data_IF_920815543019
#
_entry.id   IF_920815543019
#
_cell.length_a   1.000
_cell.length_b   1.000
_cell.length_c   1.000
_cell.angle_alpha   90.00
_cell.angle_beta   90.00
_cell.angle_gamma   90.00
#
_symmetry.space_group_name_H-M   'P 1'
#
loop_
_entity.id
_entity.type
_entity.pdbx_description
1 polymer ?
#
# COMPACT_ATOMS: atom_id res chain seq x y z
N UNK A 1 -104.45 -11.99 61.47
CA UNK A 1 -103.60 -13.36 61.03
C UNK A 1 -103.02 -13.32 60.27
N UNK A 2 -101.60 -14.00 60.37
CA UNK A 2 -100.43 -12.96 60.94
C UNK A 2 -99.23 -14.12 60.79
N UNK A 3 -98.18 -13.49 61.09
CA UNK A 3 -97.29 -12.84 61.95
C UNK A 3 -96.07 -12.49 61.62
N UNK A 4 -95.68 -11.18 61.90
CA UNK A 4 -95.75 -10.36 63.63
C UNK A 4 -93.94 -11.24 64.10
N UNK A 5 -93.64 -10.36 65.04
CA UNK A 5 -92.82 -9.24 64.77
C UNK A 5 -91.07 -9.07 65.45
N UNK A 6 -90.99 -8.10 65.33
CA UNK A 6 -89.09 -7.44 65.58
C UNK A 6 -88.08 -7.43 66.84
N UNK A 7 -87.44 -6.51 66.94
CA UNK A 7 -86.94 -5.66 67.91
C UNK A 7 -85.08 -6.13 68.02
N UNK A 8 -84.55 -5.35 68.35
CA UNK A 8 -83.65 -4.26 69.06
C UNK A 8 -82.84 -3.36 68.60
N UNK A 9 -82.87 -1.63 68.34
CA UNK A 9 -81.93 -1.11 68.72
C UNK A 9 -80.27 -0.94 68.21
N UNK A 10 -80.03 0.36 68.59
CA UNK A 10 -79.08 1.10 67.53
C UNK A 10 -77.33 1.60 68.04
N UNK A 11 -76.28 1.40 67.39
CA UNK A 11 -75.12 1.78 67.63
C UNK A 11 -74.00 2.24 66.05
N UNK A 12 -74.23 3.59 66.25
CA UNK A 12 -73.19 4.39 65.30
C UNK A 12 -71.61 3.97 65.50
N UNK A 13 -70.55 3.88 65.19
CA UNK A 13 -69.72 5.38 64.98
C UNK A 13 -69.09 6.04 64.08
N UNK A 14 -68.77 7.02 63.80
CA UNK A 14 -68.34 7.75 62.67
C UNK A 14 -66.21 7.73 62.93
N UNK A 15 -65.89 7.37 61.79
CA UNK A 15 -64.12 7.79 62.04
C UNK A 15 -63.63 8.27 60.64
N UNK A 16 -63.16 9.36 60.44
CA UNK A 16 -61.75 10.05 61.43
C UNK A 16 -61.05 9.87 60.04
N UNK A 17 -60.59 11.30 59.53
CA UNK A 17 -59.54 11.07 58.32
C UNK A 17 -57.85 11.68 59.38
N UNK A 18 -57.17 10.53 58.93
CA UNK A 18 -55.67 10.96 59.46
C UNK A 18 -54.51 9.42 59.12
N UNK A 19 -54.12 9.95 57.89
CA UNK A 19 -52.91 8.70 57.76
C UNK A 19 -52.15 8.97 56.41
N UNK A 20 -51.59 10.17 55.93
CA UNK A 20 -50.76 10.27 54.46
C UNK A 20 -49.59 10.91 54.80
N UNK A 21 -49.07 11.29 55.86
CA UNK A 21 -47.97 11.35 55.93
C UNK A 21 -46.85 9.77 55.60
N UNK A 22 -46.99 9.43 56.68
CA UNK A 22 -46.05 8.07 56.47
C UNK A 22 -46.11 7.34 55.70
N UNK A 23 -47.14 6.81 54.69
CA UNK A 23 -47.00 6.16 53.34
C UNK A 23 -46.05 6.90 52.39
N UNK A 24 -45.98 8.40 52.29
CA UNK A 24 -45.60 9.27 51.43
C UNK A 24 -44.09 8.77 51.06
N UNK A 25 -43.10 8.25 52.60
CA UNK A 25 -41.91 8.30 53.11
C UNK A 25 -41.12 6.66 52.53
N UNK A 26 -42.43 6.01 52.82
CA UNK A 26 -41.72 4.30 52.69
C UNK A 26 -41.82 4.04 50.89
N UNK A 27 -43.02 4.69 50.41
CA UNK A 27 -42.98 4.49 48.88
C UNK A 27 -41.61 5.05 48.23
N UNK A 28 -41.52 6.35 48.59
CA UNK A 28 -40.46 6.86 48.34
C UNK A 28 -38.77 6.53 48.29
N UNK A 29 -38.20 5.83 49.53
CA UNK A 29 -37.50 4.41 49.60
C UNK A 29 -37.72 3.03 48.63
N UNK A 30 -38.92 2.84 48.68
CA UNK A 30 -38.87 1.78 47.65
C UNK A 30 -38.98 1.88 46.81
N UNK A 31 -39.33 3.06 46.11
CA UNK A 31 -38.78 3.24 44.38
C UNK A 31 -37.39 3.81 44.12
N UNK A 32 -36.74 4.16 45.16
CA UNK A 32 -35.45 4.02 45.05
C UNK A 32 -34.13 2.82 45.14
N UNK A 33 -34.79 1.91 46.18
CA UNK A 33 -34.69 0.51 46.13
C UNK A 33 -34.57 0.57 44.63
N UNK A 34 -35.41 -0.02 44.23
CA UNK A 34 -35.66 -0.41 42.99
C UNK A 34 -34.81 0.14 41.86
N UNK A 35 -34.81 1.56 41.54
CA UNK A 35 -33.94 2.12 40.57
C UNK A 35 -32.57 1.69 41.10
N UNK A 36 -32.05 1.74 41.99
CA UNK A 36 -30.64 1.14 42.66
C UNK A 36 -30.72 -0.31 42.11
N UNK A 37 -31.64 -1.33 42.19
CA UNK A 37 -31.38 -2.74 41.97
C UNK A 37 -31.03 -2.48 40.75
N UNK A 38 -31.81 -1.93 39.46
CA UNK A 38 -32.06 -1.72 37.90
C UNK A 38 -31.05 -1.13 37.45
N UNK A 39 -30.09 -0.47 38.17
CA UNK A 39 -28.83 0.29 37.85
C UNK A 39 -27.93 -0.93 37.68
N UNK A 40 -27.71 -1.49 39.27
CA UNK A 40 -26.44 -2.58 39.71
C UNK A 40 -26.59 -3.72 38.61
N UNK A 41 -28.08 -3.74 38.14
CA UNK A 41 -28.04 -5.32 36.80
C UNK A 41 -27.53 -4.85 35.51
N UNK A 42 -27.43 -3.26 35.38
CA UNK A 42 -27.45 -3.20 33.79
C UNK A 42 -25.94 -2.86 33.83
N UNK A 43 -25.08 -2.99 35.63
CA UNK A 43 -23.49 -2.62 35.07
C UNK A 43 -22.96 -4.08 35.07
N UNK A 44 -23.97 -4.71 36.07
CA UNK A 44 -23.34 -6.27 35.85
C UNK A 44 -23.61 -6.84 34.63
N UNK A 45 -24.34 -6.36 33.73
CA UNK A 45 -24.29 -6.94 32.15
C UNK A 45 -23.45 -6.10 31.51
N UNK A 46 -22.85 -5.28 31.53
CA UNK A 46 -22.15 -3.93 31.18
C UNK A 46 -20.86 -5.14 31.50
N UNK A 47 -20.31 -5.35 33.03
CA UNK A 47 -19.51 -5.86 33.24
C UNK A 47 -19.29 -7.57 32.16
N UNK A 48 -20.28 -8.47 31.90
CA UNK A 48 -20.38 -9.95 31.41
C UNK A 48 -19.81 -9.24 29.99
N UNK A 49 -20.86 -8.03 29.41
CA UNK A 49 -20.49 -8.06 27.80
C UNK A 49 -18.95 -7.40 27.67
N UNK A 50 -18.15 -6.99 28.43
CA UNK A 50 -16.75 -6.23 28.38
C UNK A 50 -16.06 -7.49 28.00
N UNK A 51 -15.79 -8.50 28.31
CA UNK A 51 -15.22 -10.00 28.15
C UNK A 51 -15.81 -9.95 26.50
N UNK A 52 -16.53 -10.34 26.36
CA UNK A 52 -17.11 -10.62 24.98
C UNK A 52 -16.43 -9.48 23.93
N UNK A 53 -16.71 -8.08 23.77
CA UNK A 53 -16.78 -7.37 23.02
C UNK A 53 -14.93 -6.99 23.05
N UNK A 54 -14.13 -7.69 24.80
CA UNK A 54 -12.60 -7.64 24.28
C UNK A 54 -12.29 -8.65 23.23
N UNK A 55 -13.05 -10.02 23.29
CA UNK A 55 -12.24 -10.93 22.38
C UNK A 55 -12.53 -10.58 21.33
N UNK A 56 -14.04 -10.22 20.81
CA UNK A 56 -13.76 -9.75 19.49
C UNK A 56 -13.33 -8.72 19.14
N UNK A 57 -12.67 -7.67 19.84
CA UNK A 57 -11.52 -6.96 19.53
C UNK A 57 -10.43 -7.49 19.46
N UNK A 58 -9.87 -8.41 19.88
CA UNK A 58 -8.75 -8.89 19.85
C UNK A 58 -8.82 -9.96 18.30
N UNK A 59 -9.90 -10.41 17.93
CA UNK A 59 -10.25 -11.44 17.50
C UNK A 59 -9.79 -10.25 15.86
N UNK A 60 -10.60 -9.34 15.81
CA UNK A 60 -10.21 -8.64 14.99
C UNK A 60 -8.60 -8.29 14.67
N UNK A 61 -7.94 -7.92 15.16
CA UNK A 61 -6.66 -7.55 15.31
C UNK A 61 -5.80 -8.80 15.21
N UNK A 62 -6.14 -9.66 15.49
CA UNK A 62 -5.08 -10.86 15.13
C UNK A 62 -5.52 -11.45 13.78
N UNK A 63 -6.84 -10.48 13.47
CA UNK A 63 -7.05 -11.14 11.34
C UNK A 63 -6.11 -9.79 11.23
N UNK A 64 -5.88 -8.32 11.43
CA UNK A 64 -5.63 -7.54 10.68
C UNK A 64 -4.10 -8.04 10.93
N UNK A 65 -3.53 -8.01 11.76
CA UNK A 65 -1.86 -8.60 11.69
C UNK A 65 -1.60 -9.73 10.28
N UNK A 66 -3.01 -10.74 10.73
CA UNK A 66 -2.53 -12.09 9.65
C UNK A 66 -2.75 -11.32 8.29
N UNK A 67 -3.46 -10.53 8.24
CA UNK A 67 -3.71 -10.01 6.81
C UNK A 67 -2.17 -9.42 6.32
N UNK A 68 -2.25 -7.93 7.44
CA UNK A 68 -0.70 -7.62 7.09
C UNK A 68 0.26 -8.64 7.27
N UNK A 69 0.67 -9.28 8.13
CA UNK A 69 1.30 -10.38 7.10
C UNK A 69 1.72 -11.12 5.84
N UNK A 70 0.32 -11.36 5.60
CA UNK A 70 0.16 -11.99 4.02
C UNK A 70 0.99 -10.82 3.06
N UNK A 71 0.39 -9.35 3.14
CA UNK A 71 1.03 -8.55 2.43
C UNK A 71 2.15 -8.30 2.60
N UNK A 72 2.80 -8.23 3.58
CA UNK A 72 4.28 -8.19 3.68
C UNK A 72 5.23 -9.10 3.04
N UNK A 73 4.38 -10.53 3.08
CA UNK A 73 5.28 -11.53 2.35
C UNK A 73 5.18 -11.67 0.57
N UNK A 74 4.02 -11.63 0.22
CA UNK A 74 3.36 -11.10 -0.90
C UNK A 74 5.11 -9.36 -1.60
N UNK A 75 4.55 -8.33 -0.47
CA UNK A 75 5.75 -7.13 -1.21
C UNK A 75 7.04 -8.08 -0.85
N UNK A 76 7.57 -8.67 -0.49
CA UNK A 76 8.70 -9.50 0.26
C UNK A 76 9.09 -10.05 -1.30
N UNK A 77 8.27 -11.35 -2.05
CA UNK A 77 8.24 -12.15 -3.18
C UNK A 77 8.63 -11.06 -4.00
N UNK A 78 7.46 -9.70 -4.32
CA UNK A 78 7.51 -9.07 -5.29
C UNK A 78 9.15 -8.16 -5.43
N UNK A 79 9.41 -7.61 -4.45
CA UNK A 79 10.97 -7.27 -4.35
C UNK A 79 11.88 -8.74 -4.83
N UNK A 80 12.20 -9.19 -4.41
CA UNK A 80 12.80 -10.67 -5.00
C UNK A 80 12.36 -10.65 -5.99
N UNK A 81 11.53 -10.78 -7.06
CA UNK A 81 11.82 -11.08 -8.56
C UNK A 81 11.76 -9.89 -8.89
N UNK A 82 12.23 -8.72 -8.57
CA UNK A 82 12.36 -6.94 -9.18
C UNK A 82 13.78 -7.42 -9.07
N UNK A 83 14.51 -7.45 -8.02
CA UNK A 83 15.92 -7.34 -8.09
C UNK A 83 16.94 -8.54 -8.99
N UNK A 84 16.01 -10.06 -8.66
CA UNK A 84 16.49 -10.95 -9.80
C UNK A 84 16.39 -10.45 -11.25
N UNK A 85 15.46 -9.60 -11.80
CA UNK A 85 14.83 -9.17 -13.25
C UNK A 85 16.34 -7.85 -13.01
N UNK A 86 16.19 -6.86 -12.05
CA UNK A 86 17.18 -5.60 -12.51
C UNK A 86 18.46 -6.47 -12.40
N UNK A 87 19.13 -7.72 -11.73
CA UNK A 87 20.39 -8.03 -11.75
C UNK A 87 21.28 -8.95 -12.98
N UNK A 88 19.69 -9.68 -13.59
CA UNK A 88 19.82 -10.12 -14.51
C UNK A 88 20.03 -9.14 -15.90
N UNK A 89 19.06 -7.35 -15.67
CA UNK A 89 19.29 -6.47 -16.87
C UNK A 89 20.46 -5.76 -16.84
N UNK A 90 21.18 -5.93 -15.48
CA UNK A 90 22.74 -5.30 -15.03
C UNK A 90 23.76 -6.06 -15.57
N UNK A 91 23.60 -7.15 -15.63
CA UNK A 91 24.36 -8.36 -16.14
C UNK A 91 25.02 -8.30 -17.62
N UNK A 92 23.05 -8.36 -18.04
CA UNK A 92 23.29 -7.72 -19.69
C UNK A 92 23.73 -6.52 -20.38
N UNK A 93 23.61 -5.22 -19.95
CA UNK A 93 23.83 -3.90 -20.25
C UNK A 93 25.47 -4.46 -20.04
N UNK A 94 25.89 -4.83 -18.84
CA UNK A 94 27.91 -4.82 -18.64
C UNK A 94 28.10 -5.47 -19.87
N UNK A 95 27.63 -6.74 -20.23
CA UNK A 95 28.22 -7.71 -21.65
C UNK A 95 27.99 -6.84 -22.81
N UNK A 96 26.86 -6.23 -23.07
CA UNK A 96 26.77 -5.40 -24.03
C UNK A 96 27.55 -4.26 -24.09
N UNK A 97 27.60 -3.68 -22.98
CA UNK A 97 28.54 -2.63 -23.10
C UNK A 97 30.12 -3.09 -23.57
N UNK A 98 30.97 -4.01 -23.08
CA UNK A 98 32.14 -4.55 -23.22
C UNK A 98 32.07 -5.33 -24.65
N UNK A 99 30.57 -5.23 -25.34
CA UNK A 99 30.83 -6.00 -26.45
C UNK A 99 30.94 -4.34 -27.34
N UNK A 100 29.93 -3.78 -27.05
CA UNK A 100 30.48 -2.46 -27.86
C UNK A 100 31.89 -1.69 -28.07
N UNK A 101 32.59 -1.53 -26.38
CA UNK A 101 33.77 -1.33 -26.77
C UNK A 101 34.53 -1.87 -27.34
N UNK A 102 34.69 -3.13 -27.55
CA UNK A 102 35.58 -4.04 -28.45
C UNK A 102 35.41 -3.96 -29.82
N UNK A 103 33.91 -3.58 -30.49
CA UNK A 103 33.55 -3.06 -31.37
C UNK A 103 34.05 -1.83 -31.41
N UNK A 104 34.38 -0.79 -31.15
CA UNK A 104 34.72 0.62 -31.20
C UNK A 104 36.36 0.27 -31.30
N UNK A 105 36.74 -0.07 -30.77
CA UNK A 105 38.63 -0.93 -30.65
C UNK A 105 38.72 -1.55 -31.99
N UNK A 106 38.07 -2.16 -32.26
CA UNK A 106 38.27 -3.06 -33.55
C UNK A 106 38.02 -1.88 -34.64
N UNK A 107 36.82 -1.38 -34.83
CA UNK A 107 36.34 -0.13 -36.08
C UNK A 107 37.66 0.84 -36.13
N UNK A 108 38.19 1.40 -34.74
CA UNK A 108 39.35 2.35 -35.00
C UNK A 108 40.44 1.57 -35.31
N UNK A 109 41.01 0.22 -35.08
CA UNK A 109 41.96 -0.38 -35.48
C UNK A 109 41.52 -0.51 -37.23
N UNK A 110 40.88 -0.77 -37.69
CA UNK A 110 40.25 -1.04 -39.12
C UNK A 110 40.44 0.36 -39.98
N UNK A 111 39.98 1.44 -39.38
CA UNK A 111 40.25 2.42 -39.60
C UNK A 111 41.96 2.76 -39.86
N UNK A 112 42.36 2.78 -38.96
CA UNK A 112 43.47 3.21 -39.07
C UNK A 112 44.62 2.05 -40.00
N UNK A 113 44.11 1.01 -40.16
CA UNK A 113 44.70 0.13 -41.22
C UNK A 113 44.03 0.49 -42.83
N UNK A 114 42.87 1.02 -42.71
CA UNK A 114 42.17 1.65 -44.16
C UNK A 114 43.33 2.75 -44.94
N UNK A 115 43.43 3.16 -43.47
CA UNK A 115 44.15 4.99 -43.95
C UNK A 115 45.69 4.64 -44.34
N UNK A 116 46.52 3.56 -43.38
CA UNK A 116 48.36 3.17 -44.08
C UNK A 116 48.30 2.69 -45.30
N UNK A 117 47.04 1.79 -45.26
CA UNK A 117 46.50 1.19 -46.82
C UNK A 117 46.56 2.47 -48.26
N UNK A 118 45.79 2.93 -48.00
CA UNK A 118 45.39 4.48 -48.72
C UNK A 118 46.70 5.33 -49.11
N UNK A 119 47.31 5.08 -48.02
CA UNK A 119 48.58 6.09 -47.94
C UNK A 119 49.62 5.31 -48.81
N UNK A 120 50.09 4.23 -48.72
CA UNK A 120 51.09 3.26 -49.18
C UNK A 120 51.08 3.23 -50.50
N UNK A 121 49.10 3.11 -50.83
CA UNK A 121 48.95 3.29 -52.17
C UNK A 121 48.75 4.11 -53.24
N UNK A 122 48.59 5.55 -52.58
CA UNK A 122 49.10 6.99 -53.14
C UNK A 122 50.63 7.37 -52.87
N UNK A 123 51.51 6.52 -52.57
CA UNK A 123 53.18 7.12 -52.27
C UNK A 123 53.77 6.96 -53.50
N UNK A 124 53.39 6.22 -54.46
CA UNK A 124 54.08 6.10 -55.70
C UNK A 124 53.78 7.37 -56.52
N UNK A 125 52.66 7.87 -56.54
CA UNK A 125 51.69 8.62 -57.37
C UNK A 125 51.52 10.08 -57.54
N UNK A 126 52.21 10.53 -58.35
CA UNK A 126 52.64 12.43 -58.64
C UNK A 126 51.26 12.96 -58.77
N UNK A 127 50.91 13.83 -57.48
CA UNK A 127 49.62 14.97 -58.01
C UNK A 127 50.15 16.15 -59.21
N UNK A 128 50.31 16.54 -60.27
CA UNK A 128 50.52 17.72 -60.45
C UNK A 128 49.31 18.39 -60.78
N UNK A 129 49.14 19.76 -59.69
CA UNK A 129 48.37 20.22 -59.39
C UNK A 129 47.99 21.74 -60.75
N UNK A 130 47.59 22.30 -61.12
CA UNK A 130 47.51 23.84 -61.24
C UNK A 130 47.96 23.73 -63.06
N UNK A 131 48.19 22.58 -63.55
CA UNK A 131 48.47 22.25 -64.99
C UNK A 131 47.35 22.59 -66.14
N UNK A 132 47.26 23.14 -66.94
CA UNK A 132 46.36 23.93 -68.30
C UNK A 132 46.28 22.65 -68.67
N UNK A 133 44.64 21.97 -68.84
CA UNK A 133 44.09 21.00 -69.72
C UNK A 133 45.02 20.95 -71.39
N UNK A 134 45.37 19.80 -71.61
CA UNK A 134 46.10 19.69 -72.61
C UNK A 134 47.42 20.23 -72.85
N UNK A 135 48.17 20.81 -71.89
CA UNK A 135 49.02 21.19 -71.96
C UNK A 135 50.32 19.58 -72.39
N UNK A 136 50.05 18.79 -72.30
CA UNK A 136 50.46 17.37 -72.37
C UNK A 136 50.85 17.37 -74.11
N UNK A 137 49.67 17.90 -74.80
CA UNK A 137 49.77 17.12 -76.29
C UNK A 137 49.20 16.23 -76.16
N UNK A 138 50.13 14.99 -77.41
CA UNK A 138 49.47 13.98 -77.66
C UNK A 138 49.73 13.11 -76.86
N UNK A 139 51.28 13.24 -75.99
CA UNK A 139 52.41 12.15 -75.38
C UNK A 139 53.07 12.77 -74.09
N UNK A 140 52.01 12.21 -72.80
CA UNK A 140 52.23 12.94 -71.52
C UNK A 140 53.74 12.12 -71.32
N UNK A 141 54.08 11.26 -71.58
CA UNK A 141 56.04 10.91 -71.32
C UNK A 141 56.74 12.09 -71.61
N UNK A 142 56.84 12.30 -72.70
CA UNK A 142 57.64 13.35 -73.79
C UNK A 142 57.19 14.22 -72.97
N UNK A 143 56.46 14.89 -72.52
CA UNK A 143 56.21 16.16 -71.70
C UNK A 143 57.22 16.14 -70.79
N UNK A 144 56.90 14.99 -69.81
CA UNK A 144 57.33 15.18 -68.59
C UNK A 144 59.11 14.81 -68.21
N UNK A 145 59.65 14.34 -69.59
CA UNK A 145 60.61 14.71 -70.13
C UNK A 145 61.60 15.40 -70.30
N UNK A 146 61.02 16.42 -70.63
CA UNK A 146 61.86 17.59 -71.14
C UNK A 146 62.64 18.61 -70.29
#
# INVERSE_FOLDING_TARGET
MPGRPPKTGPQTPAASKMSTSQAKVSSAAASQNTEAMAENVEVLGAIHAMPSDFSKKLDDVLEGISGLKGELQHQANRITEAEERIGKTEDDLNSMHSAIKKLQDKCATLEMKVEDQENRGRRNNLRLIGLPEKAEGQDVCAFLEQ
#
